data_IF_571519745256
#
_entry.id   IF_571519745256
#
_cell.length_a   1.000
_cell.length_b   1.000
_cell.length_c   1.000
_cell.angle_alpha   90.00
_cell.angle_beta   90.00
_cell.angle_gamma   90.00
#
_symmetry.space_group_name_H-M   'P 1'
#
loop_
_entity.id
_entity.type
_entity.pdbx_description
1 polymer ?
#
# COMPACT_ATOMS: atom_id res chain seq x y z
N UNK A 1 7.19 -11.89 -17.33
CA UNK A 1 6.44 -10.84 -17.77
C UNK A 1 5.72 -10.98 -15.75
N UNK A 2 6.13 -9.65 -15.42
CA UNK A 2 5.17 -9.08 -13.99
C UNK A 2 4.33 -8.83 -14.13
N UNK A 3 3.22 -9.36 -13.45
CA UNK A 3 1.74 -8.86 -13.45
C UNK A 3 1.54 -7.70 -12.28
N UNK A 4 0.52 -6.78 -12.63
CA UNK A 4 0.19 -5.67 -11.56
C UNK A 4 -0.58 -6.35 -10.15
N UNK A 5 -0.98 -7.46 -9.93
CA UNK A 5 -1.56 -7.94 -9.16
C UNK A 5 -0.17 -8.59 -8.30
N UNK A 6 1.11 -8.96 -9.26
CA UNK A 6 2.30 -9.71 -8.26
C UNK A 6 2.58 -8.17 -7.46
N UNK A 7 3.20 -7.39 -8.86
CA UNK A 7 3.49 -6.16 -8.55
C UNK A 7 3.28 -5.17 -6.99
N UNK A 8 1.74 -5.14 -7.57
CA UNK A 8 1.35 -4.17 -5.98
C UNK A 8 0.44 -4.94 -5.09
N UNK A 9 0.29 -6.50 -4.63
CA UNK A 9 -0.14 -7.20 -4.16
C UNK A 9 0.78 -8.02 -3.39
N UNK A 10 1.03 -9.15 -4.21
CA UNK A 10 1.32 -10.53 -4.01
C UNK A 10 3.27 -10.52 -3.39
N UNK A 11 4.01 -9.65 -4.11
CA UNK A 11 5.67 -10.03 -4.58
C UNK A 11 5.60 -9.73 -2.67
N UNK A 12 6.68 -10.43 -2.47
CA UNK A 12 7.10 -10.75 -1.11
C UNK A 12 7.10 -9.12 0.09
N UNK A 13 7.90 -8.30 -1.00
CA UNK A 13 8.41 -6.86 -0.11
C UNK A 13 6.74 -6.42 -0.19
N UNK A 14 5.86 -5.97 -1.48
CA UNK A 14 4.93 -5.19 -1.12
C UNK A 14 3.54 -5.71 0.06
N UNK A 15 3.72 -7.53 -0.29
CA UNK A 15 2.72 -8.00 0.87
C UNK A 15 3.34 -7.77 1.79
N UNK A 16 4.30 -7.99 2.60
CA UNK A 16 5.03 -7.28 4.09
C UNK A 16 4.42 -5.53 4.22
N UNK A 17 4.55 -4.58 3.09
CA UNK A 17 4.05 -3.32 3.36
C UNK A 17 2.54 -3.98 3.83
N UNK A 18 1.51 -4.26 3.11
CA UNK A 18 0.10 -4.27 3.36
C UNK A 18 -0.12 -4.86 4.76
N UNK A 19 0.88 -5.69 5.54
CA UNK A 19 0.91 -5.99 6.66
C UNK A 19 1.19 -5.52 7.31
N UNK A 20 2.48 -4.04 7.66
CA UNK A 20 2.71 -3.27 8.10
C UNK A 20 1.79 -1.96 8.05
N UNK A 21 0.81 -1.57 7.18
CA UNK A 21 -0.31 -0.58 7.26
C UNK A 21 -1.26 -0.84 8.01
N UNK A 22 -1.86 -2.12 7.62
CA UNK A 22 -2.60 -2.76 8.47
C UNK A 22 -2.35 -2.43 9.95
N UNK A 23 -1.22 -3.30 10.35
CA UNK A 23 -0.97 -2.92 11.77
C UNK A 23 -0.43 -1.71 12.32
N UNK A 24 -0.05 -0.39 11.61
CA UNK A 24 -0.49 1.20 12.09
C UNK A 24 -1.95 1.44 12.64
N UNK A 25 -2.73 0.53 12.49
CA UNK A 25 -3.72 0.76 13.32
C UNK A 25 -4.14 -0.06 14.76
N UNK A 26 -3.90 -1.67 14.37
CA UNK A 26 -3.94 -2.59 15.23
C UNK A 26 -3.02 -3.56 14.83
N UNK A 27 -2.19 -4.41 16.48
CA UNK A 27 -1.66 -5.02 16.23
C UNK A 27 -2.94 -6.37 16.09
N UNK A 28 -4.00 -6.54 16.20
CA UNK A 28 -5.16 -7.33 16.42
C UNK A 28 -5.82 -7.74 14.79
N UNK A 29 -5.41 -6.82 13.73
CA UNK A 29 -6.15 -6.80 12.43
C UNK A 29 -5.61 -7.69 11.66
N UNK A 30 -6.03 -8.80 11.62
CA UNK A 30 -5.76 -10.33 10.93
C UNK A 30 -6.65 -10.00 9.31
N UNK A 31 -6.10 -9.76 8.50
CA UNK A 31 -6.51 -9.71 7.25
C UNK A 31 -5.96 -10.34 6.35
N UNK A 32 -6.97 -11.37 5.62
CA UNK A 32 -6.17 -12.55 4.25
C UNK A 32 -6.54 -11.51 3.21
N UNK A 33 -5.07 -11.55 2.66
CA UNK A 33 -4.80 -10.49 1.29
C UNK A 33 -5.59 -11.32 0.25
N UNK A 34 -6.93 -10.66 -0.31
CA UNK A 34 -7.35 -11.00 -1.97
C UNK A 34 -6.08 -11.41 -2.92
N UNK A 35 -6.67 -11.97 -3.80
CA UNK A 35 -5.56 -12.39 -4.68
C UNK A 35 -5.88 -11.84 -6.33
N UNK A 36 -6.86 -10.33 -5.69
CA UNK A 36 -7.04 -9.59 -7.10
C UNK A 36 -6.94 -7.89 -6.41
N UNK A 37 -6.97 -7.45 -7.72
CA UNK A 37 -6.52 -5.44 -7.22
C UNK A 37 -7.63 -5.13 -6.68
N UNK A 38 -8.71 -5.48 -7.67
CA UNK A 38 -10.33 -4.74 -7.83
C UNK A 38 -10.85 -5.52 -6.02
N UNK A 39 -10.67 -6.42 -5.97
CA UNK A 39 -11.26 -7.43 -4.42
C UNK A 39 -10.50 -6.83 -2.95
N UNK A 40 -9.05 -6.50 -3.35
CA UNK A 40 -8.26 -5.65 -2.57
C UNK A 40 -8.30 -3.91 -2.03
N UNK A 41 -8.92 -3.34 -3.20
CA UNK A 41 -9.42 -2.31 -3.32
C UNK A 41 -10.67 -2.00 -2.47
N UNK A 42 -11.73 -2.78 -2.72
CA UNK A 42 -12.92 -3.07 -2.37
C UNK A 42 -12.67 -3.81 -0.61
N UNK A 43 -12.17 -4.54 -0.35
CA UNK A 43 -11.16 -4.88 1.00
C UNK A 43 -11.08 -3.54 1.83
N UNK A 44 -10.33 -2.79 1.51
CA UNK A 44 -9.95 -1.47 2.23
C UNK A 44 -10.69 -0.92 2.34
N UNK A 45 -11.37 -0.94 1.24
CA UNK A 45 -12.69 0.39 1.63
C UNK A 45 -13.64 -0.06 2.63
N UNK A 46 -13.79 -1.71 2.58
CA UNK A 46 -14.50 -1.85 3.61
C UNK A 46 -14.42 -2.46 5.53
N UNK A 47 -13.06 -1.40 5.40
CA UNK A 47 -12.19 -1.72 6.70
C UNK A 47 -12.99 -0.95 8.02
N UNK A 48 -13.60 0.10 8.05
CA UNK A 48 -14.30 0.41 8.65
C UNK A 48 -15.85 1.04 7.68
N UNK A 49 -16.70 1.18 8.60
CA UNK A 49 -17.76 1.83 8.80
C UNK A 49 -17.91 3.20 8.33
N UNK A 50 -16.91 3.88 8.88
CA UNK A 50 -16.72 5.51 9.30
C UNK A 50 -16.74 5.73 7.51
N UNK A 51 -17.25 6.59 7.36
CA UNK A 51 -16.91 7.74 6.02
C UNK A 51 -15.17 8.18 5.89
N UNK A 52 -15.60 8.46 6.71
CA UNK A 52 -13.73 9.26 7.63
C UNK A 52 -12.31 8.46 7.22
N UNK A 53 -12.43 6.90 8.03
CA UNK A 53 -11.82 5.98 8.23
C UNK A 53 -11.97 5.20 6.79
N UNK A 54 -12.82 4.86 6.21
CA UNK A 54 -12.84 4.75 4.38
C UNK A 54 -11.97 5.15 3.81
N UNK A 55 -12.14 6.71 3.88
CA UNK A 55 -11.40 7.84 3.32
C UNK A 55 -9.78 7.71 3.45
N UNK A 56 -9.54 7.33 4.71
CA UNK A 56 -7.82 7.04 5.38
C UNK A 56 -7.89 5.99 4.50
N UNK A 57 -8.65 4.71 4.25
CA UNK A 57 -7.87 3.38 3.94
C UNK A 57 -7.80 3.81 2.76
N UNK A 58 -8.55 4.39 1.45
CA UNK A 58 -8.05 4.63 0.52
C UNK A 58 -7.60 5.43 -0.09
N UNK A 59 -7.06 6.59 1.07
CA UNK A 59 -5.85 7.14 0.74
C UNK A 59 -4.75 6.50 0.71
N UNK A 60 -4.50 5.71 1.82
CA UNK A 60 -3.09 4.65 2.51
C UNK A 60 -3.36 3.85 1.06
N UNK A 61 -3.91 3.37 0.69
CA UNK A 61 -4.01 2.49 -0.42
C UNK A 61 -3.61 2.49 -1.83
N UNK A 62 -3.78 4.09 -2.16
CA UNK A 62 -3.88 4.47 -3.33
C UNK A 62 -1.80 4.99 -2.85
N UNK A 63 -1.87 5.43 -2.03
CA UNK A 63 -0.29 6.28 -1.50
C UNK A 63 0.59 4.53 -1.92
N UNK A 64 0.34 3.56 -1.19
CA UNK A 64 1.41 2.29 -1.43
C UNK A 64 1.19 1.91 -2.99
N UNK A 65 0.47 2.24 -3.41
CA UNK A 65 0.15 1.87 -5.36
C UNK A 65 1.17 2.89 -6.10
N UNK A 66 1.10 4.36 -5.32
CA UNK A 66 1.28 5.41 -5.89
C UNK A 66 3.60 5.10 -5.96
N UNK A 67 3.26 4.92 -4.47
CA UNK A 67 5.31 4.88 -3.64
C UNK A 67 5.38 3.08 -4.22
N UNK A 68 4.56 1.92 -4.62
CA UNK A 68 5.09 1.15 -5.31
C UNK A 68 6.01 1.34 -6.79
N UNK A 69 4.92 1.87 -7.51
CA UNK A 69 4.86 1.95 -8.92
C UNK A 69 6.72 3.33 -8.84
N UNK A 70 6.24 4.30 -8.13
CA UNK A 70 7.38 4.57 -8.56
C UNK A 70 8.97 4.41 -7.96
N UNK A 71 9.05 3.66 -6.97
CA UNK A 71 10.31 2.76 -6.81
C UNK A 71 10.56 2.07 -7.58
N UNK A 72 9.46 0.88 -8.28
CA UNK A 72 9.81 0.23 -9.56
C UNK A 72 9.76 0.81 -11.13
N UNK A 73 10.26 2.16 -11.31
CA UNK A 73 10.83 2.96 -11.95
C UNK A 73 11.72 3.61 -11.67
N UNK A 74 12.13 3.94 -10.67
CA UNK A 74 13.49 4.10 -10.22
C UNK A 74 14.54 3.02 -9.66
N UNK A 75 13.96 1.80 -9.56
CA UNK A 75 14.70 1.23 -10.21
C UNK A 75 15.10 0.80 -11.43
N UNK A 76 14.02 0.54 -12.21
CA UNK A 76 14.54 0.48 -13.97
C UNK A 76 15.07 1.68 -14.27
N UNK A 77 14.73 2.87 -14.12
CA UNK A 77 15.39 4.10 -14.82
C UNK A 77 16.75 4.67 -13.85
N UNK A 78 16.50 4.57 -13.14
CA UNK A 78 17.71 5.18 -11.85
C UNK A 78 18.95 4.50 -11.35
N UNK A 79 18.47 2.89 -11.41
CA UNK A 79 19.36 1.92 -10.77
C UNK A 79 19.09 2.27 -9.73
N UNK A 80 18.08 3.09 -8.79
CA UNK A 80 17.93 2.84 -7.24
C UNK A 80 17.82 1.48 -6.42
N UNK A 81 18.38 1.43 -5.14
CA UNK A 81 18.30 0.19 -4.79
C UNK A 81 17.07 0.03 -4.10
N UNK A 82 16.43 -1.06 -4.21
CA UNK A 82 15.21 -0.73 -3.18
C UNK A 82 15.01 -1.52 -1.73
N UNK A 83 14.60 -0.23 -1.13
CA UNK A 83 14.87 -0.54 0.51
C UNK A 83 13.70 -0.01 1.17
N UNK A 84 13.15 -1.21 1.80
CA UNK A 84 11.91 -1.39 2.33
C UNK A 84 11.28 -0.75 3.51
N UNK A 85 12.32 0.10 4.47
CA UNK A 85 12.11 1.23 5.38
C UNK A 85 12.27 2.71 4.69
N UNK A 86 12.95 2.94 3.33
CA UNK A 86 12.39 4.13 2.69
C UNK A 86 11.23 4.04 2.23
N UNK A 87 10.72 3.08 1.55
CA UNK A 87 9.40 2.68 1.27
C UNK A 87 8.05 3.05 1.63
N UNK A 88 7.83 2.47 3.34
CA UNK A 88 7.39 2.81 4.71
C UNK A 88 7.03 4.39 4.73
N UNK A 89 8.16 4.85 4.84
CA UNK A 89 8.67 6.23 5.55
C UNK A 89 7.66 7.03 4.02
N UNK A 90 8.27 6.66 2.54
CA UNK A 90 7.71 7.00 1.84
C UNK A 90 6.05 6.99 1.77
N UNK A 91 5.46 6.30 1.67
CA UNK A 91 4.03 5.66 1.92
C UNK A 91 3.34 6.56 3.23
N UNK A 92 4.10 6.79 4.56
CA UNK A 92 3.30 7.48 5.32
C UNK A 92 3.76 8.82 5.27
N UNK A 93 4.50 9.77 4.42
CA UNK A 93 4.67 10.87 4.52
C UNK A 93 3.67 10.72 3.23
N UNK A 94 3.41 10.35 1.97
CA UNK A 94 2.35 10.57 1.00
C UNK A 94 1.06 10.34 1.87
N UNK A 95 0.36 9.19 2.70
CA UNK A 95 -0.85 8.86 3.01
C UNK A 95 -0.91 10.54 3.88
N UNK A 96 -0.18 10.72 4.56
CA UNK A 96 -0.46 11.77 5.43
C UNK A 96 -0.45 13.06 4.89
N UNK A 97 0.30 13.40 3.67
CA UNK A 97 0.22 14.84 2.95
C UNK A 97 -1.12 14.57 2.12
N UNK A 98 -1.58 13.55 1.50
CA UNK A 98 -2.79 13.52 0.91
C UNK A 98 -4.06 13.89 2.02
N UNK A 99 -4.02 13.40 3.02
CA UNK A 99 -4.68 12.99 3.98
C UNK A 99 -5.28 14.98 4.25
N UNK A 100 -4.16 15.44 4.42
CA UNK A 100 -4.65 17.02 4.74
C UNK A 100 -3.89 18.11 3.75
N UNK A 101 -4.48 17.80 2.07
CA UNK A 101 -4.46 18.20 0.87
C UNK A 101 -5.72 19.20 0.90
#
# INVERSE_FOLDING_TARGET
IESAQHLFISCNLVYQIWLECYMWKSEDLHLVMPNSLDAHFWQNKGLSNSRGECAIWLVIWSAVIFCVWKLRNDAIFRQESVDKKKLVEDIKFVSWSWLNS
#
